data_IF_475414270067
#
_entry.id   IF_475414270067
#
_cell.length_a   1.000
_cell.length_b   1.000
_cell.length_c   1.000
_cell.angle_alpha   90.00
_cell.angle_beta   90.00
_cell.angle_gamma   90.00
#
_symmetry.space_group_name_H-M   'P 1'
#
loop_
_entity.id
_entity.type
_entity.pdbx_description
1 polymer ?
#
# COMPACT_ATOMS: atom_id res chain seq x y z
N UNK A 1 3.71 23.41 -74.04
CA UNK A 1 2.77 23.93 -73.42
C UNK A 1 2.25 23.18 -72.58
N UNK A 2 1.31 23.65 -71.95
CA UNK A 2 0.23 22.73 -70.58
C UNK A 2 0.67 23.05 -69.20
N UNK A 3 0.78 24.16 -68.26
CA UNK A 3 0.89 24.06 -67.21
C UNK A 3 -0.64 23.29 -66.72
N UNK A 4 -0.55 22.90 -65.35
CA UNK A 4 -1.73 23.15 -64.33
C UNK A 4 -0.88 22.51 -62.99
N UNK A 5 -0.75 23.49 -62.07
CA UNK A 5 -0.53 23.07 -61.02
C UNK A 5 -2.35 23.57 -60.08
N UNK A 6 -2.62 22.60 -59.16
CA UNK A 6 -3.69 22.11 -58.48
C UNK A 6 -3.36 22.55 -56.93
N UNK A 7 -3.75 23.51 -56.59
CA UNK A 7 -3.49 23.94 -55.17
C UNK A 7 -4.71 23.88 -54.12
N UNK A 8 -4.55 22.62 -53.63
CA UNK A 8 -5.97 22.51 -52.73
C UNK A 8 -5.68 23.67 -51.12
N UNK A 9 -6.63 24.48 -51.15
CA UNK A 9 -6.38 25.94 -50.02
C UNK A 9 -6.95 25.26 -48.64
N UNK A 10 -5.89 25.09 -48.07
CA UNK A 10 -6.24 25.52 -46.68
C UNK A 10 -7.36 25.42 -46.31
N UNK A 11 -7.97 24.49 -45.46
CA UNK A 11 -9.77 24.87 -44.74
C UNK A 11 -8.95 25.47 -43.30
N UNK A 12 -9.48 26.60 -43.11
CA UNK A 12 -9.79 27.33 -41.84
C UNK A 12 -10.36 26.50 -40.89
N UNK A 13 -9.96 26.28 -40.08
CA UNK A 13 -10.86 25.92 -38.99
C UNK A 13 -10.88 26.45 -37.98
N UNK A 14 -12.26 27.07 -38.10
CA UNK A 14 -12.89 28.48 -36.96
C UNK A 14 -12.71 27.59 -35.44
N UNK A 15 -11.98 27.94 -34.81
CA UNK A 15 -11.94 27.86 -33.01
C UNK A 15 -13.21 28.90 -32.64
N UNK A 16 -14.19 28.01 -32.66
CA UNK A 16 -15.30 28.47 -31.97
C UNK A 16 -14.69 28.11 -30.38
N UNK A 17 -14.90 29.75 -29.66
CA UNK A 17 -14.66 29.74 -28.27
C UNK A 17 -16.03 29.43 -27.61
N UNK A 18 -15.51 28.65 -26.50
CA UNK A 18 -16.79 28.00 -25.78
C UNK A 18 -17.56 29.18 -25.27
N UNK A 19 -18.76 29.04 -25.27
CA UNK A 19 -19.89 29.85 -24.56
C UNK A 19 -19.82 29.91 -23.05
N UNK A 20 -19.76 30.62 -21.93
CA UNK A 20 -20.07 29.98 -21.01
C UNK A 20 -21.13 29.57 -20.87
N UNK A 21 -21.09 28.35 -19.91
CA UNK A 21 -22.73 27.61 -20.13
C UNK A 21 -23.05 28.23 -18.43
N UNK A 22 -24.12 28.49 -18.81
CA UNK A 22 -24.74 29.69 -17.99
C UNK A 22 -25.71 28.09 -17.07
N UNK A 23 -25.44 27.97 -15.70
CA UNK A 23 -26.15 27.05 -15.26
C UNK A 23 -27.33 27.68 -14.32
N UNK A 24 -28.85 27.72 -15.36
CA UNK A 24 -29.90 28.30 -14.92
C UNK A 24 -30.02 27.65 -13.60
N UNK A 25 -30.08 27.91 -12.52
CA UNK A 25 -30.16 27.46 -11.25
C UNK A 25 -31.83 27.51 -10.46
N UNK A 26 -32.51 26.57 -11.42
CA UNK A 26 -33.68 26.10 -11.13
C UNK A 26 -34.30 26.48 -10.22
N UNK A 27 -35.06 27.40 -9.89
CA UNK A 27 -35.38 27.93 -8.03
C UNK A 27 -36.43 27.04 -7.23
N UNK A 28 -36.61 25.88 -8.05
CA UNK A 28 -37.01 24.82 -7.55
C UNK A 28 -36.30 24.42 -6.69
N UNK A 29 -34.69 23.84 -6.64
CA UNK A 29 -33.57 23.08 -6.30
C UNK A 29 -33.34 22.93 -4.83
N UNK A 30 -34.36 23.64 -3.71
CA UNK A 30 -34.72 24.24 -2.49
C UNK A 30 -35.92 22.71 -2.05
N UNK A 31 -37.14 22.92 -3.01
CA UNK A 31 -37.78 22.04 -2.61
C UNK A 31 -37.81 20.76 -3.35
N UNK A 32 -36.60 20.28 -4.40
CA UNK A 32 -36.30 19.19 -4.54
C UNK A 32 -35.16 18.22 -3.38
N UNK A 33 -34.93 19.19 -2.98
CA UNK A 33 -33.71 19.18 -1.82
C UNK A 33 -34.49 18.79 -0.79
N UNK A 34 -35.62 19.45 0.01
CA UNK A 34 -36.71 18.83 1.15
C UNK A 34 -37.22 17.76 1.01
N UNK A 35 -37.68 17.75 -0.52
CA UNK A 35 -38.60 16.49 -0.91
C UNK A 35 -37.44 15.13 -0.72
N UNK A 36 -36.09 15.04 -1.24
CA UNK A 36 -35.46 13.94 -0.70
C UNK A 36 -35.02 14.02 0.45
N UNK A 37 -34.75 14.74 1.34
CA UNK A 37 -34.76 14.71 2.41
C UNK A 37 -35.90 13.77 3.62
N UNK A 38 -37.18 14.59 3.37
CA UNK A 38 -38.49 13.83 4.01
C UNK A 38 -38.39 12.41 3.49
N UNK A 39 -37.68 11.96 2.28
CA UNK A 39 -37.61 10.56 2.24
C UNK A 39 -36.95 9.93 2.28
N UNK A 40 -35.56 10.35 2.52
CA UNK A 40 -34.56 9.78 3.32
C UNK A 40 -34.74 9.55 5.10
N UNK A 41 -35.13 8.42 5.37
CA UNK A 41 -35.04 7.39 6.25
C UNK A 41 -33.87 6.87 6.74
N UNK A 42 -32.72 7.06 7.13
CA UNK A 42 -31.62 6.27 7.30
C UNK A 42 -32.25 5.46 8.63
N UNK A 43 -32.28 4.41 8.05
CA UNK A 43 -32.39 2.58 8.21
C UNK A 43 -30.99 2.43 9.03
N UNK A 44 -30.82 3.07 10.57
CA UNK A 44 -30.05 2.84 11.46
C UNK A 44 -29.85 0.76 11.60
N UNK A 45 -29.06 0.12 10.95
CA UNK A 45 -28.53 -0.73 10.81
C UNK A 45 -27.88 -0.42 11.95
N UNK A 46 -28.64 -1.75 13.10
CA UNK A 46 -27.85 -2.07 14.50
C UNK A 46 -26.20 -2.38 13.84
N UNK A 47 -25.35 -1.54 14.69
CA UNK A 47 -23.84 -2.11 14.43
C UNK A 47 -23.75 -3.66 14.25
N UNK A 48 -23.74 -3.98 13.59
CA UNK A 48 -22.82 -5.66 13.39
C UNK A 48 -21.87 -5.71 14.39
N UNK A 49 -21.85 -6.16 15.66
CA UNK A 49 -21.44 -6.50 16.59
C UNK A 49 -20.58 -7.53 16.03
N UNK A 50 -19.79 -8.45 14.74
CA UNK A 50 -18.57 -9.07 14.56
C UNK A 50 -17.83 -9.12 15.27
N UNK A 51 -17.67 -8.80 16.50
CA UNK A 51 -16.51 -8.89 16.82
C UNK A 51 -15.48 -9.01 16.07
N UNK A 52 -14.95 -7.87 15.56
CA UNK A 52 -13.50 -8.17 14.60
C UNK A 52 -12.83 -9.19 15.39
N UNK A 53 -12.45 -10.07 14.37
CA UNK A 53 -11.48 -11.34 15.47
C UNK A 53 -10.20 -10.70 15.56
N UNK A 54 -10.03 -10.30 17.05
CA UNK A 54 -8.68 -9.57 17.66
C UNK A 54 -7.52 -10.75 16.97
N UNK A 55 -6.83 -10.06 16.33
CA UNK A 55 -5.45 -10.85 15.62
C UNK A 55 -5.20 -11.48 16.69
N UNK A 56 -4.25 -12.53 17.93
CA UNK A 56 -4.73 -12.80 18.58
C UNK A 56 -3.14 -11.83 19.55
N UNK A 57 -3.84 -11.71 20.43
CA UNK A 57 -2.93 -11.21 21.78
C UNK A 57 -1.68 -11.59 21.30
N UNK A 58 -0.70 -10.56 20.94
CA UNK A 58 0.18 -11.10 21.18
C UNK A 58 1.47 -10.58 22.36
N UNK A 59 1.64 -11.76 22.87
CA UNK A 59 2.30 -12.16 24.01
C UNK A 59 2.93 -11.39 24.18
N UNK A 60 3.30 -10.46 25.39
CA UNK A 60 4.23 -9.54 25.33
C UNK A 60 5.78 -10.27 25.52
N UNK A 61 6.14 -10.68 25.00
CA UNK A 61 7.41 -11.40 24.72
C UNK A 61 7.55 -9.46 23.76
N UNK A 62 8.75 -9.36 24.17
CA UNK A 62 9.12 -8.16 23.69
C UNK A 62 9.69 -7.96 22.17
N UNK A 63 8.95 -7.26 21.45
CA UNK A 63 8.98 -7.65 19.93
C UNK A 63 10.11 -6.48 19.60
N UNK A 64 11.36 -7.64 19.00
CA UNK A 64 12.75 -6.72 18.79
C UNK A 64 12.42 -6.17 17.71
N UNK A 65 12.63 -4.56 16.91
CA UNK A 65 12.19 -4.11 15.76
C UNK A 65 13.59 -3.93 15.81
N UNK A 66 13.78 -4.26 14.00
CA UNK A 66 15.17 -4.18 13.10
C UNK A 66 14.74 -3.13 12.40
N UNK A 67 15.45 -2.23 12.20
CA UNK A 67 15.15 -1.30 11.48
C UNK A 67 15.94 -0.89 10.35
N UNK A 68 15.61 -1.12 8.75
CA UNK A 68 16.16 -1.03 7.62
C UNK A 68 16.16 0.03 6.80
N UNK A 69 15.22 1.06 6.70
CA UNK A 69 14.81 2.22 5.92
C UNK A 69 16.03 2.33 5.27
N UNK A 70 16.24 2.94 3.46
CA UNK A 70 17.22 3.29 3.43
C UNK A 70 18.74 2.18 2.84
N UNK A 71 18.44 1.50 3.55
CA UNK A 71 19.92 0.47 3.20
C UNK A 71 19.73 -0.18 2.40
N UNK A 72 21.08 -0.99 1.31
CA UNK A 72 21.03 -1.71 0.61
C UNK A 72 20.34 -3.26 1.02
N UNK A 73 20.45 -4.27 -0.03
CA UNK A 73 20.05 -5.67 0.19
C UNK A 73 20.52 -5.80 0.90
N UNK A 74 22.01 -5.96 0.70
CA UNK A 74 23.44 -7.03 1.30
C UNK A 74 23.15 -6.52 2.64
N UNK A 75 23.43 -4.96 3.13
CA UNK A 75 23.86 -3.94 3.96
C UNK A 75 22.24 -5.00 5.42
N UNK A 76 21.33 -4.85 4.73
CA UNK A 76 19.53 -4.84 5.39
C UNK A 76 19.92 -6.34 6.12
N UNK A 77 20.54 -7.70 5.03
CA UNK A 77 20.88 -8.96 5.12
C UNK A 77 21.57 -9.15 6.39
N UNK A 78 22.76 -8.53 6.34
CA UNK A 78 24.13 -8.43 6.75
C UNK A 78 23.80 -8.49 8.91
N UNK A 79 22.82 -6.98 8.41
CA UNK A 79 22.27 -6.54 10.04
C UNK A 79 21.15 -7.26 10.14
N UNK A 80 20.25 -7.86 9.63
CA UNK A 80 19.33 -8.87 10.09
C UNK A 80 20.06 -10.24 10.78
N UNK A 81 21.41 -10.80 10.16
CA UNK A 81 21.92 -11.50 10.81
C UNK A 81 22.72 -11.34 11.90
N UNK A 82 22.92 -10.39 11.87
CA UNK A 82 23.57 -9.15 13.02
C UNK A 82 23.01 -9.21 14.60
N UNK A 83 21.64 -8.89 14.12
CA UNK A 83 20.77 -8.45 15.59
C UNK A 83 19.86 -9.74 15.80
N UNK A 84 19.36 -10.78 15.00
CA UNK A 84 19.17 -12.18 15.13
C UNK A 84 20.33 -12.82 16.08
N UNK A 85 21.56 -13.13 15.82
CA UNK A 85 22.48 -13.52 16.12
C UNK A 85 22.69 -13.20 17.87
N UNK A 86 22.37 -11.73 18.12
CA UNK A 86 22.40 -11.30 19.81
C UNK A 86 21.16 -11.71 20.21
N UNK A 87 20.42 -12.75 20.05
CA UNK A 87 19.03 -12.83 20.89
C UNK A 87 19.03 -14.64 20.31
N UNK A 88 19.90 -15.33 21.55
CA UNK A 88 20.22 -16.53 21.33
C UNK A 88 18.83 -17.25 21.59
N UNK A 89 18.07 -18.10 20.68
CA UNK A 89 16.61 -18.82 21.11
C UNK A 89 16.45 -19.65 22.01
N UNK A 90 17.51 -20.12 22.22
CA UNK A 90 17.17 -21.75 23.25
C UNK A 90 16.21 -22.07 23.18
N UNK A 91 15.52 -22.50 24.24
CA UNK A 91 13.78 -22.95 24.16
C UNK A 91 12.73 -21.71 24.28
N UNK A 92 13.44 -20.75 23.91
CA UNK A 92 12.26 -19.49 23.92
C UNK A 92 12.04 -19.26 22.73
N UNK A 93 11.10 -18.06 22.46
CA UNK A 93 10.40 -17.89 20.90
C UNK A 93 10.81 -16.23 20.74
N UNK A 94 10.82 -15.52 19.69
CA UNK A 94 11.16 -14.19 19.56
C UNK A 94 10.76 -13.60 18.63
N UNK A 95 9.65 -12.62 18.55
CA UNK A 95 9.53 -11.85 17.55
C UNK A 95 10.08 -11.08 17.20
N UNK A 96 10.48 -10.60 15.77
CA UNK A 96 11.21 -9.57 15.08
C UNK A 96 10.25 -8.66 14.34
N UNK A 97 10.40 -7.44 13.87
CA UNK A 97 9.30 -6.83 13.83
C UNK A 97 10.51 -6.14 12.75
N UNK A 98 10.54 -6.63 11.51
CA UNK A 98 11.30 -5.98 10.62
C UNK A 98 10.97 -4.68 9.63
N UNK A 99 11.83 -3.79 9.43
CA UNK A 99 11.40 -2.79 8.82
C UNK A 99 12.14 -2.17 7.61
N UNK A 100 11.41 -2.27 6.59
CA UNK A 100 12.06 -2.23 5.38
C UNK A 100 11.74 -0.97 4.43
N UNK A 101 10.71 0.09 5.15
CA UNK A 101 9.89 1.44 4.84
C UNK A 101 9.32 0.70 3.45
N UNK A 102 8.48 1.77 2.74
CA UNK A 102 7.34 1.44 1.99
C UNK A 102 7.67 1.65 0.41
N UNK A 103 9.41 1.73 0.08
CA UNK A 103 10.01 1.45 -1.21
C UNK A 103 9.95 3.03 -1.86
N UNK A 104 9.13 4.21 -1.24
CA UNK A 104 8.78 5.49 -1.87
C UNK A 104 10.16 6.13 -2.41
N UNK A 105 11.21 6.25 -2.02
CA UNK A 105 12.66 6.52 -2.39
C UNK A 105 13.52 5.83 -3.32
N UNK A 106 12.62 4.63 -3.80
CA UNK A 106 13.51 3.69 -5.00
C UNK A 106 13.26 4.01 -5.95
N UNK A 107 14.64 3.84 -6.33
CA UNK A 107 14.43 4.16 -8.19
C UNK A 107 13.29 3.91 -8.82
N UNK A 108 12.32 2.72 -8.67
CA UNK A 108 12.04 2.04 -9.34
C UNK A 108 10.12 1.95 -8.77
N UNK A 109 10.51 2.63 -7.46
CA UNK A 109 9.24 3.28 -6.36
C UNK A 109 8.19 1.39 -6.17
N UNK A 110 9.19 0.46 -6.60
CA UNK A 110 8.69 -0.76 -6.22
C UNK A 110 8.50 -1.68 -5.23
N UNK A 111 9.83 -0.84 -4.10
CA UNK A 111 10.00 -1.48 -2.65
C UNK A 111 10.61 -2.79 -2.55
N UNK A 112 11.87 -3.09 -3.73
CA UNK A 112 12.56 -4.40 -3.81
C UNK A 112 13.11 -4.81 -2.42
N UNK A 113 13.30 -3.82 -1.93
CA UNK A 113 14.22 -4.69 0.20
C UNK A 113 13.16 -5.34 0.72
N UNK A 114 11.83 -4.60 0.73
CA UNK A 114 10.54 -5.50 1.20
C UNK A 114 10.53 -6.77 0.99
N UNK A 115 10.64 -7.00 -0.26
CA UNK A 115 10.36 -8.47 -1.03
C UNK A 115 12.11 -9.25 -1.20
N UNK A 116 12.98 -8.99 -0.97
CA UNK A 116 14.03 -9.14 -1.03
C UNK A 116 14.44 -9.74 0.33
N UNK A 117 13.96 -9.20 1.52
CA UNK A 117 14.19 -9.36 3.16
C UNK A 117 13.32 -10.56 3.21
N UNK A 118 12.09 -10.08 2.59
CA UNK A 118 11.10 -11.34 3.41
C UNK A 118 11.95 -12.99 2.47
N UNK A 119 12.20 -12.67 1.50
CA UNK A 119 12.71 -14.41 0.75
C UNK A 119 14.29 -14.72 1.33
N UNK A 120 14.68 -13.61 1.41
CA UNK A 120 16.32 -14.17 2.74
C UNK A 120 15.49 -14.80 3.56
N UNK A 121 15.03 -14.40 4.70
CA UNK A 121 14.31 -14.74 5.76
C UNK A 121 13.50 -15.94 6.22
N UNK A 122 12.71 -16.44 5.12
CA UNK A 122 12.48 -17.47 4.64
C UNK A 122 13.24 -18.42 4.22
N UNK A 123 14.19 -18.55 3.33
CA UNK A 123 15.24 -19.25 3.22
C UNK A 123 16.75 -19.24 4.58
N UNK A 124 17.04 -18.52 4.77
CA UNK A 124 17.91 -18.55 5.61
C UNK A 124 17.04 -19.38 7.61
N UNK A 125 16.27 -19.03 7.78
CA UNK A 125 15.67 -19.30 9.15
C UNK A 125 14.67 -20.00 9.05
N UNK A 126 14.08 -20.47 7.31
CA UNK A 126 12.83 -21.63 7.45
C UNK A 126 12.70 -22.27 8.71
N UNK A 127 13.59 -23.54 8.91
CA UNK A 127 13.62 -24.96 10.36
C UNK A 127 13.13 -23.94 11.23
N UNK A 128 13.61 -23.04 11.75
CA UNK A 128 13.06 -22.09 13.03
C UNK A 128 11.49 -21.06 12.67
N UNK A 129 11.30 -20.79 11.77
CA UNK A 129 10.63 -19.78 11.68
C UNK A 129 8.88 -20.77 12.12
N UNK A 130 8.58 -20.07 13.32
CA UNK A 130 7.26 -20.62 13.92
C UNK A 130 6.21 -20.17 13.19
N UNK A 131 6.20 -18.01 12.87
CA UNK A 131 5.20 -17.23 12.60
C UNK A 131 6.12 -16.24 11.46
N UNK A 132 5.40 -16.09 10.21
CA UNK A 132 6.17 -15.31 9.71
C UNK A 132 4.51 -14.56 9.42
N UNK A 133 4.34 -13.20 9.15
CA UNK A 133 3.38 -12.64 8.41
C UNK A 133 3.43 -12.78 6.82
N UNK A 134 2.36 -12.54 6.25
CA UNK A 134 2.33 -12.57 4.68
C UNK A 134 3.36 -11.19 4.02
N UNK A 135 3.87 -11.94 3.04
CA UNK A 135 5.00 -10.69 2.69
C UNK A 135 4.05 -9.47 1.80
N UNK A 136 4.60 -8.48 3.07
CA UNK A 136 3.82 -7.21 2.50
C UNK A 136 3.74 -6.55 1.37
N UNK A 137 4.75 -7.09 0.54
CA UNK A 137 5.00 -6.70 -0.95
C UNK A 137 3.53 -7.08 -1.78
N UNK A 138 3.11 -8.13 -1.35
CA UNK A 138 1.43 -8.39 -2.16
C UNK A 138 0.27 -7.78 -1.62
N UNK A 139 1.13 -6.32 -0.91
CA UNK A 139 -0.16 -5.90 -0.75
C UNK A 139 0.17 -4.42 -1.11
N UNK A 140 -0.52 -3.85 -2.26
CA UNK A 140 -0.12 -2.37 -2.95
C UNK A 140 -1.67 -1.97 -3.37
N UNK A 141 -1.38 -0.39 -2.83
CA UNK A 141 -2.30 0.13 -4.11
C UNK A 141 -1.64 1.78 -4.33
N UNK A 142 -2.15 1.41 -5.63
CA UNK A 142 -1.62 2.21 -6.78
C UNK A 142 0.05 2.47 -7.13
N UNK A 143 0.59 0.99 -7.14
CA UNK A 143 1.84 0.70 -7.09
C UNK A 143 3.01 0.76 -5.74
N UNK A 144 2.29 1.47 -4.97
CA UNK A 144 2.96 1.18 -3.54
C UNK A 144 2.79 0.52 -2.62
N UNK A 145 3.66 -0.38 -2.19
CA UNK A 145 3.56 -1.05 -0.22
C UNK A 145 2.79 -0.38 0.40
N UNK A 146 1.63 -0.44 0.80
CA UNK A 146 0.84 -0.43 2.11
C UNK A 146 1.46 -0.21 3.10
N UNK A 147 2.36 -1.74 3.55
CA UNK A 147 2.83 -1.83 4.36
C UNK A 147 4.65 -2.31 4.34
N UNK A 148 5.83 -1.00 4.95
CA UNK A 148 6.75 -1.49 4.56
C UNK A 148 7.17 -2.19 6.17
N UNK A 149 6.55 -2.97 6.51
CA UNK A 149 7.29 -4.12 7.52
C UNK A 149 6.53 -5.42 7.83
N UNK A 150 7.08 -6.15 8.39
CA UNK A 150 6.78 -7.72 8.66
C UNK A 150 7.53 -8.26 10.03
N UNK A 151 6.41 -9.17 10.51
CA UNK A 151 6.67 -9.55 12.19
C UNK A 151 7.03 -11.32 11.20
N UNK A 152 8.20 -11.47 12.12
CA UNK A 152 8.48 -12.73 12.12
C UNK A 152 8.83 -13.23 13.57
N UNK A 153 8.28 -14.69 14.05
CA UNK A 153 8.50 -15.24 15.27
C UNK A 153 9.47 -16.36 14.73
N UNK A 154 10.54 -16.44 15.35
CA UNK A 154 11.91 -17.18 15.64
C UNK A 154 11.62 -18.27 16.73
N UNK A 155 12.22 -19.72 17.06
CA UNK A 155 11.80 -20.45 17.49
C UNK A 155 13.60 -21.17 18.08
N UNK A 156 13.54 -21.60 19.01
CA UNK A 156 15.01 -22.15 18.92
C UNK A 156 15.36 -23.57 18.02
N UNK A 157 16.52 -23.93 18.22
CA UNK A 157 16.63 -24.95 17.01
C UNK A 157 16.03 -26.30 17.65
#
# INVERSE_FOLDING_TARGET
MGKSKGRIKGQKIETVAPSPIQFEIEENALELMEEHLALFKPRVKPADNKARQESPKRDHNSTIEIDLHGMTVDEAERWVIQVISRYPLGNEKRTFKIITGKGRHSSSGRGVLIRELYLFVIHRYGPRIERIEESPDGVRLGGEAIRGHFHVTLKGP
#
